data_IF_339869422524
#
_entry.id   IF_339869422524
#
_cell.length_a   1.000
_cell.length_b   1.000
_cell.length_c   1.000
_cell.angle_alpha   90.00
_cell.angle_beta   90.00
_cell.angle_gamma   90.00
#
_symmetry.space_group_name_H-M   'P 1'
#
loop_
_entity.id
_entity.type
_entity.pdbx_description
1 polymer ?
#
# COMPACT_ATOMS: atom_id res chain seq x y z
N UNK A 1 -0.47 -2.95 2.63
CA UNK A 1 -1.03 -3.41 1.11
C UNK A 1 -0.98 -2.14 0.49
N UNK A 2 -1.51 -1.32 -0.30
CA UNK A 2 -1.57 -0.37 -1.28
C UNK A 2 0.20 -0.28 -1.68
N UNK A 3 1.32 0.52 -0.88
CA UNK A 3 2.54 0.76 -0.97
C UNK A 3 3.27 -0.87 -0.89
N UNK A 4 3.05 -1.94 -0.42
CA UNK A 4 3.52 -3.08 -0.94
C UNK A 4 3.12 -3.51 -2.30
N UNK A 5 1.71 -3.61 -2.59
CA UNK A 5 1.50 -3.31 -4.45
C UNK A 5 2.02 -2.68 -5.32
N UNK A 6 2.16 -1.35 -4.83
CA UNK A 6 3.53 -0.85 -5.58
C UNK A 6 4.52 -1.55 -6.00
N UNK A 7 5.10 -1.77 -4.73
CA UNK A 7 6.27 -2.24 -4.79
C UNK A 7 6.44 -3.78 -5.46
N UNK A 8 5.38 -4.59 -5.47
CA UNK A 8 5.54 -5.78 -6.21
C UNK A 8 5.76 -5.79 -7.85
N UNK A 9 5.14 -4.49 -8.10
CA UNK A 9 5.66 -4.39 -9.71
C UNK A 9 7.13 -3.95 -9.70
N UNK A 10 7.82 -3.39 -9.27
CA UNK A 10 8.49 -2.18 -9.29
C UNK A 10 9.43 -1.45 -7.87
N UNK A 11 10.75 -2.14 -7.67
CA UNK A 11 11.46 -1.74 -6.15
C UNK A 11 11.51 0.18 -7.14
N UNK A 12 11.42 0.69 -5.96
CA UNK A 12 10.75 2.45 -6.03
C UNK A 12 11.52 3.59 -4.81
N UNK A 13 11.75 4.52 -5.04
CA UNK A 13 11.90 5.23 -4.08
C UNK A 13 10.75 6.01 -2.99
N UNK A 14 10.93 7.05 -1.99
CA UNK A 14 9.59 7.04 -1.26
C UNK A 14 8.53 8.31 -1.99
N UNK A 15 9.69 9.33 -2.68
CA UNK A 15 8.14 10.15 -3.89
C UNK A 15 7.99 9.29 -4.78
N UNK A 16 8.48 8.25 -5.69
CA UNK A 16 7.97 7.29 -6.88
C UNK A 16 6.38 6.74 -6.34
N UNK A 17 6.72 6.19 -4.89
CA UNK A 17 5.52 5.40 -4.25
C UNK A 17 4.67 6.64 -3.64
N UNK A 18 4.86 7.87 -3.71
CA UNK A 18 3.87 8.58 -3.59
C UNK A 18 3.25 9.49 -4.70
N UNK A 19 3.79 8.96 -5.68
CA UNK A 19 3.28 9.77 -6.99
C UNK A 19 2.17 9.10 -7.64
N UNK A 20 2.48 7.36 -7.24
CA UNK A 20 2.00 6.25 -7.62
C UNK A 20 0.34 6.06 -6.77
N UNK A 21 0.63 6.25 -5.56
CA UNK A 21 -0.23 6.42 -4.64
C UNK A 21 -1.49 7.44 -5.37
N UNK A 22 -0.98 8.84 -5.68
CA UNK A 22 -1.90 9.94 -6.07
C UNK A 22 -2.43 9.62 -7.16
N UNK A 23 -2.08 8.60 -8.01
CA UNK A 23 -2.64 8.75 -9.15
C UNK A 23 -4.03 7.68 -9.01
N UNK A 24 -3.88 7.22 -7.61
CA UNK A 24 -5.36 6.23 -7.59
C UNK A 24 -6.11 6.75 -6.63
N UNK A 25 -5.67 8.41 -6.70
CA UNK A 25 -6.88 9.15 -5.44
C UNK A 25 -6.36 8.73 -4.05
N UNK A 26 -5.43 8.08 -3.62
CA UNK A 26 -5.00 7.90 -2.04
C UNK A 26 -4.05 9.02 -1.94
N UNK A 27 -4.35 10.07 -1.68
CA UNK A 27 -3.73 11.43 -0.93
C UNK A 27 -3.04 11.03 0.40
N UNK A 28 -1.96 11.08 0.16
CA UNK A 28 -1.09 11.21 1.70
C UNK A 28 -1.10 12.61 1.96
N UNK A 29 -0.51 13.06 3.28
CA UNK A 29 -0.96 14.76 4.11
C UNK A 29 0.78 15.13 3.83
N UNK A 30 1.19 14.84 2.81
CA UNK A 30 2.25 15.54 1.91
C UNK A 30 3.63 14.42 1.74
N UNK A 31 4.75 14.57 1.24
CA UNK A 31 5.59 13.48 1.26
C UNK A 31 6.55 13.17 2.58
N UNK A 32 6.29 13.77 3.80
CA UNK A 32 6.91 13.28 4.72
C UNK A 32 5.81 11.93 5.41
N UNK A 33 4.57 12.07 4.98
CA UNK A 33 3.92 10.90 5.35
C UNK A 33 4.31 9.58 4.64
N UNK A 34 5.00 9.46 3.98
CA UNK A 34 5.16 8.05 3.40
C UNK A 34 6.13 7.51 4.20
N UNK A 35 7.54 8.13 4.79
CA UNK A 35 8.36 7.56 5.32
C UNK A 35 8.30 6.62 6.71
N UNK A 36 7.24 7.32 7.85
CA UNK A 36 6.90 6.34 8.46
C UNK A 36 6.13 5.13 7.91
N UNK A 37 5.29 4.92 7.00
CA UNK A 37 5.25 3.86 6.61
C UNK A 37 6.47 2.79 6.00
N UNK A 38 7.11 3.47 4.96
CA UNK A 38 8.44 2.67 4.64
C UNK A 38 9.20 2.06 5.73
N UNK A 39 9.31 2.92 7.18
CA UNK A 39 10.36 2.64 7.99
C UNK A 39 9.39 1.14 8.53
N UNK A 40 8.04 1.43 8.94
CA UNK A 40 7.53 0.39 9.43
C UNK A 40 7.64 -1.30 8.35
N UNK A 41 7.39 -0.47 7.09
CA UNK A 41 7.44 -2.21 6.06
C UNK A 41 9.12 -2.63 6.63
N UNK A 42 10.35 -1.98 6.57
CA UNK A 42 11.48 -2.39 6.71
C UNK A 42 11.86 -2.76 8.09
N UNK A 43 11.39 -2.43 9.11
CA UNK A 43 11.30 -3.07 10.41
C UNK A 43 10.40 -4.75 10.28
N UNK A 44 9.24 -4.26 9.83
CA UNK A 44 8.51 -5.82 9.67
C UNK A 44 9.27 -6.81 8.91
N UNK A 45 10.17 -6.20 8.38
CA UNK A 45 11.35 -7.26 6.99
C UNK A 45 10.27 -7.97 6.13
N UNK A 46 9.77 -6.61 5.13
CA UNK A 46 8.87 -7.02 4.31
C UNK A 46 9.73 -6.32 3.10
N UNK A 47 10.67 -5.52 3.29
CA UNK A 47 11.29 -4.99 1.85
C UNK A 47 12.91 -5.34 2.57
N UNK A 48 13.13 -4.94 0.65
CA UNK A 48 14.92 -5.09 1.16
C UNK A 48 15.06 -3.38 0.81
N UNK A 49 15.89 -2.92 1.53
CA UNK A 49 16.45 -1.84 1.07
C UNK A 49 18.28 -1.44 0.25
N UNK A 50 18.19 -0.65 -0.57
CA UNK A 50 18.93 -0.24 -1.23
C UNK A 50 19.32 1.48 -1.77
N UNK A 51 20.60 1.93 -1.84
CA UNK A 51 21.52 3.38 -2.04
C UNK A 51 21.73 3.39 -3.55
N UNK A 52 20.82 4.32 -4.12
CA UNK A 52 21.41 4.67 -5.28
C UNK A 52 21.57 5.81 -6.15
N UNK A 53 22.42 6.22 -6.61
CA UNK A 53 22.58 7.30 -7.06
C UNK A 53 21.67 7.28 -8.56
N UNK A 54 20.60 8.43 -8.63
CA UNK A 54 20.06 8.48 -9.99
C UNK A 54 20.38 9.58 -10.66
N UNK A 55 19.95 9.05 -12.04
CA UNK A 55 20.77 9.98 -13.21
C UNK A 55 20.82 11.63 -13.21
N UNK A 56 20.39 12.29 -12.25
CA UNK A 56 20.32 13.43 -11.54
C UNK A 56 21.20 13.66 -10.71
N UNK A 57 22.34 12.79 -10.30
CA UNK A 57 23.32 12.69 -9.11
C UNK A 57 22.86 11.90 -7.77
N UNK A 58 21.53 12.53 -7.57
CA UNK A 58 21.12 12.28 -6.05
C UNK A 58 20.91 10.94 -5.64
N UNK A 59 21.66 10.70 -4.93
CA UNK A 59 21.45 9.32 -3.92
C UNK A 59 19.83 9.24 -2.96
N UNK A 60 19.55 8.09 -3.11
CA UNK A 60 17.84 8.15 -3.29
C UNK A 60 18.10 6.28 -1.98
N UNK A 61 17.03 6.25 -1.71
CA UNK A 61 16.50 4.84 -0.73
C UNK A 61 15.74 4.07 -1.52
N UNK A 62 15.90 3.35 -2.16
CA UNK A 62 15.04 2.48 -2.72
C UNK A 62 14.23 1.22 -2.29
N UNK A 63 13.68 0.87 -1.65
CA UNK A 63 12.57 -0.50 -1.46
C UNK A 63 12.05 -1.34 -2.44
N UNK A 64 12.74 -2.44 -2.23
CA UNK A 64 11.96 -3.59 -3.00
C UNK A 64 11.11 -5.04 -2.37
N UNK A 65 9.97 -5.37 -2.56
CA UNK A 65 9.25 -6.02 -1.86
C UNK A 65 10.05 -7.72 -1.90
N UNK A 66 10.42 -8.18 -0.93
CA UNK A 66 11.21 -9.34 -0.58
C UNK A 66 9.96 -10.58 -0.52
N UNK A 67 10.33 -11.98 -0.15
CA UNK A 67 8.91 -12.91 -0.56
C UNK A 67 8.39 -12.82 1.01
N UNK A 68 8.68 -12.24 2.14
CA UNK A 68 7.71 -12.06 3.63
C UNK A 68 6.89 -10.93 3.18
N UNK A 69 7.38 -9.47 2.21
CA UNK A 69 6.82 -8.84 1.92
C UNK A 69 5.02 -9.16 1.03
N UNK A 70 5.66 -10.82 -0.09
CA UNK A 70 4.83 -10.77 -1.36
C UNK A 70 3.59 -11.46 -0.55
N UNK A 71 3.83 -12.52 0.84
CA UNK A 71 3.58 -13.19 1.14
C UNK A 71 2.27 -12.41 2.89
N UNK A 72 2.70 -11.08 3.07
CA UNK A 72 2.34 -10.60 4.03
C UNK A 72 1.13 -9.88 2.78
N UNK A 73 1.62 -9.10 1.49
CA UNK A 73 0.57 -8.50 0.82
C UNK A 73 -0.80 -9.69 0.57
N UNK A 74 -0.45 -10.70 0.02
CA UNK A 74 -1.60 -11.32 -0.63
C UNK A 74 -2.28 -11.90 0.70
N UNK A 75 -1.76 -11.86 2.05
CA UNK A 75 -3.23 -11.85 3.00
C UNK A 75 -3.08 -10.88 3.11
N UNK A 76 -3.10 -9.67 3.03
CA UNK A 76 -3.67 -8.17 3.42
C UNK A 76 -4.79 -7.85 2.27
N UNK A 77 -4.50 -8.67 0.81
CA UNK A 77 -5.52 -8.51 -0.12
C UNK A 77 -6.55 -9.25 0.37
N UNK A 78 -6.74 -10.48 0.80
CA UNK A 78 -7.62 -11.44 0.95
C UNK A 78 -8.56 -10.80 2.23
N UNK A 79 -7.66 -10.49 3.37
CA UNK A 79 -8.33 -9.64 4.65
C UNK A 79 -9.08 -8.66 4.00
N UNK A 80 -8.91 -7.56 3.22
CA UNK A 80 -9.53 -6.61 2.88
C UNK A 80 -10.43 -7.24 1.60
N UNK A 81 -10.60 -7.53 1.33
CA UNK A 81 -11.99 -8.55 -0.08
C UNK A 81 -12.89 -8.79 0.96
N UNK A 82 -12.55 -9.80 1.96
CA UNK A 82 -13.71 -10.34 2.46
C UNK A 82 -14.33 -9.21 3.48
N UNK A 83 -13.23 -8.25 4.09
CA UNK A 83 -13.94 -6.97 4.93
C UNK A 83 -15.10 -6.64 3.84
N UNK A 84 -14.26 -6.16 2.38
CA UNK A 84 -15.30 -5.41 1.40
C UNK A 84 -16.84 -6.12 1.24
N UNK A 85 -16.67 -7.52 1.45
CA UNK A 85 -17.77 -8.21 1.26
C UNK A 85 -18.52 -8.40 2.49
N UNK A 86 -18.31 -8.45 3.28
CA UNK A 86 -19.02 -8.40 4.88
C UNK A 86 -19.64 -6.97 5.33
N UNK A 87 -19.06 -5.87 5.02
CA UNK A 87 -19.71 -4.75 4.76
C UNK A 87 -20.83 -4.58 3.88
N UNK A 88 -20.71 -5.10 2.79
CA UNK A 88 -21.61 -4.76 1.32
C UNK A 88 -22.75 -5.84 1.76
N UNK A 89 -22.79 -7.03 2.35
CA UNK A 89 -23.55 -7.50 3.10
C UNK A 89 -24.36 -6.86 3.96
N UNK A 90 -23.91 -6.66 4.89
CA UNK A 90 -24.34 -5.66 6.28
C UNK A 90 -25.27 -4.66 5.45
N UNK A 91 -25.29 -4.13 4.68
CA UNK A 91 -25.46 -2.78 4.30
C UNK A 91 -26.71 -3.04 3.21
N UNK A 92 -26.65 -4.06 2.36
CA UNK A 92 -27.79 -4.85 1.86
C UNK A 92 -28.96 -5.41 2.29
N UNK A 93 -28.51 -5.93 3.82
CA UNK A 93 -29.60 -6.79 4.98
C UNK A 93 -30.08 -5.05 5.12
N UNK A 94 -29.36 -3.98 5.72
CA UNK A 94 -30.34 -2.94 6.15
C UNK A 94 -31.51 -1.96 5.02
N UNK A 95 -30.79 -2.07 3.96
CA UNK A 95 -31.32 -1.64 3.06
C UNK A 95 -32.90 -2.11 2.76
N UNK A 96 -33.34 -3.76 2.74
CA UNK A 96 -34.65 -4.26 2.85
C UNK A 96 -35.61 -3.98 3.82
N UNK A 97 -34.91 -3.56 4.82
CA UNK A 97 -35.53 -3.24 6.08
C UNK A 97 -37.16 -2.08 6.06
N UNK A 98 -35.81 -1.37 5.34
CA UNK A 98 -36.40 0.57 5.19
C UNK A 98 -37.46 0.46 3.62
N UNK A 99 -37.55 -0.40 2.77
CA UNK A 99 -38.24 -0.12 1.46
C UNK A 99 -39.95 -0.68 1.71
N UNK A 100 -40.03 -1.10 2.87
CA UNK A 100 -41.28 -1.94 2.87
C UNK A 100 -41.90 -1.41 4.12
N UNK A 101 -42.11 -0.16 4.14
CA UNK A 101 -43.11 0.76 5.29
C UNK A 101 -43.66 1.91 4.32
#
# INVERSE_FOLDING_TARGET
>A
MCVLSILSAKKSYGYEIMKELEGHNLKLKGVGSIYPILTKLKNQEWVNTYQEVTDSGKVRIYYEINENGKIRLEKKINEWLELQFDIKTLLKSGLKGDLLK
#
